data_IF_065162473133
#
_entry.id   IF_065162473133
#
_cell.length_a   1.000
_cell.length_b   1.000
_cell.length_c   1.000
_cell.angle_alpha   90.00
_cell.angle_beta   90.00
_cell.angle_gamma   90.00
#
_symmetry.space_group_name_H-M   'P 1'
#
loop_
_entity.id
_entity.type
_entity.pdbx_description
1 polymer ?
#
# COMPACT_ATOMS: atom_id res chain seq x y z
N UNK A 1 15.46 -29.18 6.35
CA UNK A 1 16.84 -29.76 5.39
C UNK A 1 16.47 -28.56 4.35
N UNK A 2 17.44 -27.78 4.51
CA UNK A 2 17.38 -26.67 3.87
C UNK A 2 18.35 -27.04 2.68
N UNK A 3 17.72 -27.56 1.25
CA UNK A 3 18.53 -28.18 0.29
C UNK A 3 18.89 -26.60 -0.40
N UNK A 4 19.95 -26.62 -0.46
CA UNK A 4 20.56 -25.22 -1.41
C UNK A 4 19.94 -25.44 -3.01
N UNK A 5 19.31 -24.49 -3.19
CA UNK A 5 18.22 -24.87 -4.12
C UNK A 5 18.70 -23.48 -5.21
N UNK A 6 20.37 -23.51 -5.61
CA UNK A 6 21.44 -22.55 -5.48
C UNK A 6 21.45 -23.04 -7.66
N UNK A 7 20.79 -23.89 -7.88
CA UNK A 7 21.17 -24.50 -9.28
C UNK A 7 20.57 -24.04 -10.17
N UNK A 8 19.85 -23.30 -10.31
CA UNK A 8 18.57 -22.49 -11.57
C UNK A 8 18.58 -20.77 -10.62
N UNK A 9 19.05 -20.17 -10.00
CA UNK A 9 19.36 -18.63 -9.63
C UNK A 9 20.34 -18.05 -10.42
N UNK A 10 20.18 -17.35 -11.29
CA UNK A 10 21.12 -16.10 -12.02
C UNK A 10 21.28 -15.01 -11.40
N UNK A 11 21.97 -14.61 -10.79
CA UNK A 11 22.58 -12.95 -10.29
C UNK A 11 22.20 -11.90 -11.69
N UNK A 12 20.76 -11.62 -11.26
CA UNK A 12 20.23 -10.71 -12.79
C UNK A 12 20.19 -9.62 -11.51
N UNK A 13 20.61 -8.20 -12.46
CA UNK A 13 20.68 -6.74 -11.80
C UNK A 13 19.38 -5.93 -12.35
N UNK A 14 18.34 -5.91 -12.52
CA UNK A 14 17.21 -5.37 -13.34
C UNK A 14 16.05 -4.18 -12.47
N UNK A 15 15.77 -3.39 -13.06
CA UNK A 15 14.76 -2.86 -12.54
C UNK A 15 13.43 -2.94 -13.01
N UNK A 16 11.87 -2.91 -11.62
CA UNK A 16 10.90 -3.14 -11.92
C UNK A 16 10.12 -2.58 -11.05
N UNK A 17 8.99 -2.80 -11.05
CA UNK A 17 7.62 -2.17 -10.35
C UNK A 17 7.09 -3.38 -9.44
N UNK A 18 6.63 -3.42 -7.88
CA UNK A 18 5.89 -3.80 -6.87
C UNK A 18 4.54 -3.28 -6.28
N UNK A 19 3.39 -4.11 -6.97
CA UNK A 19 2.64 -3.48 -6.76
C UNK A 19 1.93 -3.93 -5.13
N UNK A 20 1.60 -3.75 -4.37
CA UNK A 20 1.49 -4.64 -3.04
C UNK A 20 0.77 -3.33 -1.77
N UNK A 21 0.21 -3.88 -1.31
CA UNK A 21 -0.95 -3.18 0.02
C UNK A 21 -1.37 -1.82 -1.12
N UNK A 22 -1.45 -2.09 -2.13
CA UNK A 22 -2.24 -1.01 -2.74
C UNK A 22 -1.38 0.26 -3.73
N UNK A 23 -0.26 0.27 -2.92
CA UNK A 23 0.76 1.18 -3.38
C UNK A 23 1.79 0.06 -4.62
N UNK A 24 2.43 1.46 -5.27
CA UNK A 24 3.43 0.63 -6.61
C UNK A 24 4.66 1.42 -6.14
N UNK A 25 6.04 0.28 -5.99
CA UNK A 25 6.85 0.25 -5.00
C UNK A 25 8.31 0.04 -6.38
N UNK A 26 8.62 1.19 -6.31
CA UNK A 26 9.82 0.63 -7.16
C UNK A 26 10.64 -0.78 -6.82
N UNK A 27 11.33 -1.54 -7.42
CA UNK A 27 12.11 -2.64 -6.82
C UNK A 27 13.64 -2.55 -7.85
N UNK A 28 14.85 -3.24 -7.33
CA UNK A 28 15.54 -3.48 -7.83
C UNK A 28 15.98 -5.36 -7.49
N UNK A 29 15.25 -6.45 -8.96
CA UNK A 29 15.95 -7.32 -9.06
C UNK A 29 17.32 -8.09 -8.90
N UNK A 30 17.43 -8.79 -7.71
CA UNK A 30 19.04 -8.98 -7.76
C UNK A 30 19.34 -10.80 -8.04
N UNK A 31 18.37 -11.44 -7.82
CA UNK A 31 18.23 -12.81 -8.90
C UNK A 31 17.12 -13.17 -9.05
N UNK A 32 16.95 -13.84 -9.93
CA UNK A 32 15.62 -14.42 -10.20
C UNK A 32 15.67 -16.49 -11.02
N UNK A 33 14.76 -17.03 -10.47
CA UNK A 33 14.97 -18.55 -10.54
C UNK A 33 13.54 -18.85 -11.02
N UNK A 34 13.49 -19.93 -11.77
CA UNK A 34 11.97 -20.83 -12.32
C UNK A 34 11.08 -20.20 -11.24
N UNK A 35 10.99 -20.46 -10.22
CA UNK A 35 10.09 -20.14 -8.92
C UNK A 35 9.89 -19.03 -8.14
N UNK A 36 10.86 -17.96 -8.56
CA UNK A 36 10.69 -16.41 -7.73
C UNK A 36 11.89 -15.79 -7.95
N UNK A 37 11.75 -14.50 -6.84
CA UNK A 37 13.32 -13.81 -7.30
C UNK A 37 13.09 -13.18 -5.89
N UNK A 38 14.49 -12.61 -5.64
CA UNK A 38 15.09 -11.84 -4.20
C UNK A 38 15.26 -10.27 -5.18
N UNK A 39 14.75 -9.23 -4.57
CA UNK A 39 14.02 -8.12 -4.88
C UNK A 39 14.72 -7.73 -3.49
N UNK A 40 15.34 -5.90 -4.03
CA UNK A 40 15.26 -5.05 -2.91
C UNK A 40 14.30 -3.72 -3.77
N UNK A 41 13.27 -3.46 -2.31
CA UNK A 41 12.25 -2.54 -2.75
C UNK A 41 12.45 -1.10 -2.06
N UNK A 42 12.49 -0.15 -3.26
CA UNK A 42 12.37 1.46 -2.65
C UNK A 42 11.50 1.86 -1.23
N UNK A 43 11.11 1.96 -0.42
CA UNK A 43 10.61 2.81 0.36
C UNK A 43 9.32 3.45 -0.33
N UNK A 44 8.16 3.40 -0.16
CA UNK A 44 6.94 3.75 -0.37
C UNK A 44 6.34 5.01 0.80
N UNK A 45 4.62 5.32 0.45
CA UNK A 45 4.48 6.62 1.20
C UNK A 45 3.48 5.51 2.24
N UNK A 46 3.16 4.20 1.88
CA UNK A 46 2.40 3.66 3.12
C UNK A 46 3.73 2.95 3.04
N UNK A 47 4.40 1.75 2.67
CA UNK A 47 5.13 0.95 2.86
C UNK A 47 6.52 1.34 3.34
N UNK A 48 6.68 2.51 4.44
CA UNK A 48 7.92 3.01 4.81
C UNK A 48 9.53 2.31 4.94
N UNK A 49 8.78 1.35 6.15
CA UNK A 49 9.49 0.55 7.00
C UNK A 49 9.23 -0.84 7.04
N UNK A 50 10.45 -1.50 7.37
CA UNK A 50 10.64 -3.05 7.69
C UNK A 50 9.43 -3.36 8.50
N UNK A 51 8.45 -2.99 9.26
CA UNK A 51 7.78 -2.80 10.21
C UNK A 51 6.45 -2.88 9.50
N UNK A 52 6.19 -1.73 8.68
CA UNK A 52 5.47 -1.91 7.51
C UNK A 52 4.88 -2.95 7.00
N UNK A 53 5.91 -3.92 6.41
CA UNK A 53 6.02 -4.59 5.25
C UNK A 53 5.52 -6.07 6.30
N UNK A 54 6.35 -5.75 7.44
CA UNK A 54 5.99 -7.32 8.41
C UNK A 54 4.22 -7.30 8.83
N UNK A 55 3.56 -6.11 8.68
CA UNK A 55 2.20 -5.69 9.84
C UNK A 55 1.38 -6.06 8.58
N UNK A 56 1.92 -5.49 7.25
CA UNK A 56 1.14 -6.04 5.66
C UNK A 56 1.21 -7.72 5.45
N UNK A 57 2.15 -8.50 5.64
CA UNK A 57 2.34 -9.25 5.72
C UNK A 57 1.87 -10.93 6.32
N UNK A 58 0.83 -9.79 7.65
CA UNK A 58 0.15 -10.55 8.84
C UNK A 58 -1.00 -10.79 8.00
N UNK A 59 -1.62 -9.99 7.29
CA UNK A 59 -2.86 -9.56 6.78
C UNK A 59 -2.98 -10.38 5.12
N UNK A 60 -2.35 -9.85 4.01
CA UNK A 60 -1.86 -9.88 2.94
C UNK A 60 -0.31 -10.40 2.30
N UNK A 61 0.00 -11.52 1.79
CA UNK A 61 1.37 -11.92 1.41
C UNK A 61 1.48 -11.73 -0.10
N UNK A 62 0.41 -11.60 -1.01
CA UNK A 62 0.11 -11.34 -2.00
C UNK A 62 0.48 -9.96 -2.75
N UNK A 63 1.05 -9.97 -4.15
CA UNK A 63 1.48 -8.98 -4.61
C UNK A 63 1.76 -9.48 -5.86
N UNK A 64 1.93 -8.41 -7.10
CA UNK A 64 2.03 -8.14 -8.39
C UNK A 64 3.17 -7.31 -9.00
N UNK A 65 3.96 -8.31 -9.91
CA UNK A 65 5.54 -7.61 -9.99
C UNK A 65 5.32 -7.69 -11.13
N UNK A 66 6.46 -6.97 -12.00
CA UNK A 66 6.80 -6.39 -13.39
C UNK A 66 8.23 -6.18 -13.10
N UNK A 67 8.97 -7.22 -13.80
CA UNK A 67 10.46 -6.71 -14.15
C UNK A 67 10.77 -6.14 -15.77
N UNK A 68 11.12 -5.40 -16.09
CA UNK A 68 11.32 -4.58 -17.45
C UNK A 68 12.14 -5.46 -18.60
N UNK A 69 13.32 -5.73 -17.80
CA UNK A 69 14.48 -6.69 -19.01
C UNK A 69 14.11 -7.81 -19.24
N UNK A 70 13.23 -8.88 -18.24
CA UNK A 70 12.55 -9.84 -18.26
C UNK A 70 11.42 -9.78 -19.06
N UNK A 71 10.89 -8.26 -19.53
CA UNK A 71 9.27 -8.63 -19.88
C UNK A 71 8.37 -9.57 -18.96
N UNK A 72 8.57 -9.56 -17.74
CA UNK A 72 7.94 -10.73 -16.70
C UNK A 72 7.03 -9.75 -16.13
N UNK A 73 5.40 -10.07 -15.89
CA UNK A 73 4.51 -9.74 -15.37
C UNK A 73 4.03 -10.66 -14.66
N UNK A 74 3.12 -10.46 -13.37
CA UNK A 74 2.56 -11.17 -12.44
C UNK A 74 2.17 -11.20 -11.05
N UNK A 75 1.36 -12.61 -10.42
CA UNK A 75 1.23 -12.63 -9.26
C UNK A 75 2.54 -13.07 -8.43
N UNK A 76 2.78 -12.82 -7.32
CA UNK A 76 3.82 -13.23 -6.60
C UNK A 76 3.34 -13.59 -5.15
N UNK A 77 3.56 -14.19 -4.37
CA UNK A 77 3.66 -14.17 -2.84
C UNK A 77 5.11 -13.47 -2.19
N UNK A 78 5.05 -12.85 -1.40
CA UNK A 78 6.27 -12.94 -0.49
C UNK A 78 6.63 -13.73 0.34
N UNK A 79 7.13 -14.37 0.44
CA UNK A 79 7.59 -15.14 1.26
C UNK A 79 8.35 -15.01 2.57
N UNK A 80 9.37 -13.69 2.52
CA UNK A 80 9.74 -13.75 3.64
C UNK A 80 10.19 -11.79 2.81
N UNK A 81 10.16 -11.12 4.28
CA UNK A 81 10.87 -9.62 4.02
C UNK A 81 12.23 -9.51 5.41
N UNK A 82 13.31 -8.99 4.69
CA UNK A 82 13.87 -8.66 6.17
C UNK A 82 15.00 -7.39 5.82
N UNK A 83 15.17 -6.47 6.49
CA UNK A 83 16.40 -5.35 6.43
C UNK A 83 17.78 -5.42 5.89
N UNK A 84 18.32 -5.25 4.88
CA UNK A 84 19.56 -5.32 5.40
C UNK A 84 20.90 -3.89 4.63
N UNK A 85 21.53 -4.00 5.79
CA UNK A 85 22.38 -2.22 5.61
C UNK A 85 21.61 -1.42 5.16
N UNK A 86 20.39 -0.89 5.64
CA UNK A 86 19.36 -0.12 5.48
C UNK A 86 18.75 -0.24 4.09
N UNK A 87 18.62 -1.67 3.47
CA UNK A 87 17.80 -1.84 2.24
C UNK A 87 16.52 -2.87 3.08
N UNK A 88 15.52 -2.51 2.32
CA UNK A 88 14.54 -3.40 2.40
C UNK A 88 14.63 -4.47 1.48
N UNK A 89 15.14 -5.83 2.00
CA UNK A 89 14.99 -7.22 1.01
C UNK A 89 13.61 -7.93 1.32
N UNK A 90 13.15 -8.55 -0.33
CA UNK A 90 12.10 -9.92 -0.27
C UNK A 90 12.44 -10.66 -1.32
N UNK A 91 12.07 -11.68 -0.80
CA UNK A 91 11.53 -13.30 -1.24
C UNK A 91 10.67 -13.27 -2.35
N UNK A 92 10.45 -13.53 -3.36
CA UNK A 92 9.15 -13.48 -4.26
C UNK A 92 8.87 -15.35 -4.56
N UNK A 93 8.14 -15.65 -4.24
CA UNK A 93 7.50 -17.08 -5.04
C UNK A 93 6.27 -16.87 -5.95
N UNK A 94 6.73 -17.20 -7.18
CA UNK A 94 5.64 -16.66 -8.67
C UNK A 94 4.56 -17.32 -8.31
N UNK A 95 3.62 -16.67 -8.80
CA UNK A 95 2.53 -18.01 -8.56
C UNK A 95 1.78 -18.03 -10.25
N UNK A 96 1.74 -17.10 -10.11
CA UNK A 96 1.39 -16.83 -11.78
C UNK A 96 1.85 -15.87 -12.66
N UNK A 97 3.03 -16.09 -13.71
CA UNK A 97 3.57 -15.23 -14.45
C UNK A 97 3.37 -15.04 -15.86
N UNK A 98 3.53 -14.14 -16.47
CA UNK A 98 3.75 -14.25 -18.30
C UNK A 98 4.85 -13.38 -18.43
N UNK A 99 5.24 -13.55 -19.96
CA UNK A 99 6.56 -13.22 -20.15
C UNK A 99 6.12 -12.14 -21.66
N UNK A 100 7.03 -11.15 -22.48
CA UNK A 100 6.44 -10.74 -22.97
C UNK A 100 5.83 -9.38 -22.49
N UNK A 101 5.26 -9.26 -20.82
CA UNK A 101 4.77 -7.99 -20.49
C UNK A 101 5.71 -6.48 -20.38
N UNK A 102 4.42 -5.82 -20.95
CA UNK A 102 5.52 -4.67 -20.82
C UNK A 102 5.57 -3.50 -20.00
N UNK A 103 4.17 -4.14 -18.81
CA UNK A 103 3.65 -3.21 -17.85
C UNK A 103 3.40 -4.30 -16.65
N UNK A 104 3.36 -3.57 -15.55
CA UNK A 104 2.57 -4.14 -14.42
C UNK A 104 1.09 -4.40 -14.47
N UNK A 105 0.89 -5.44 -14.80
CA UNK A 105 -0.85 -6.05 -14.54
C UNK A 105 -1.19 -5.78 -13.09
N UNK A 106 -2.30 -5.20 -12.88
CA UNK A 106 -2.60 -4.98 -11.11
C UNK A 106 -4.05 -5.39 -11.11
N UNK A 107 -4.52 -6.36 -9.77
CA UNK A 107 -5.31 -6.72 -9.74
C UNK A 107 -6.02 -5.48 -8.39
N UNK A 108 -6.64 -5.28 -8.12
CA UNK A 108 -7.90 -4.10 -6.98
C UNK A 108 -7.59 -5.29 -5.51
N UNK A 109 -6.41 -4.63 -5.01
CA UNK A 109 -5.93 -4.99 -3.50
C UNK A 109 -5.75 -3.59 -2.84
N UNK A 110 -5.63 -3.45 -1.71
CA UNK A 110 -5.53 -2.18 -0.36
C UNK A 110 -5.28 -2.44 0.52
N UNK A 111 -3.93 -2.43 1.24
CA UNK A 111 -3.66 -2.71 2.11
C UNK A 111 -4.16 -1.17 3.50
N UNK A 112 -4.51 -1.49 4.54
CA UNK A 112 -4.76 -0.43 5.20
C UNK A 112 -3.58 -0.16 6.72
N UNK A 113 -3.30 0.88 6.22
CA UNK A 113 -1.59 1.04 7.88
C UNK A 113 -2.97 1.55 8.72
N UNK A 114 -2.61 0.79 9.70
CA UNK A 114 -2.70 1.35 10.95
C UNK A 114 -2.03 2.69 11.73
N UNK A 115 -1.91 3.93 11.60
CA UNK A 115 -1.70 5.05 11.63
C UNK A 115 -2.37 6.15 12.20
N UNK A 116 -1.68 6.44 13.46
CA UNK A 116 -2.80 7.34 14.18
C UNK A 116 -1.53 8.70 13.27
N UNK A 117 -2.46 9.99 12.62
CA UNK A 117 -2.23 11.23 12.59
C UNK A 117 -3.17 12.65 12.33
N UNK A 118 -2.75 13.74 12.48
CA UNK A 118 -4.06 14.61 11.93
C UNK A 118 -4.17 15.17 11.59
N UNK A 119 -5.53 15.93 11.28
CA UNK A 119 -5.71 16.32 9.77
C UNK A 119 -6.70 17.22 9.85
N UNK A 120 -7.00 18.39 8.65
CA UNK A 120 -8.36 18.49 8.60
C UNK A 120 -9.19 18.41 7.89
N UNK A 121 -10.55 17.89 8.46
CA UNK A 121 -11.67 17.94 7.05
C UNK A 121 -12.14 18.82 6.74
N UNK A 122 -12.47 19.53 5.12
CA UNK A 122 -13.45 20.35 5.10
C UNK A 122 -14.61 19.87 4.62
N UNK A 123 -16.05 19.58 4.94
CA UNK A 123 -17.17 19.30 4.53
C UNK A 123 -18.19 20.72 3.96
N UNK A 124 -18.33 20.73 3.12
CA UNK A 124 -19.42 22.14 2.49
C UNK A 124 -18.82 23.43 2.92
N UNK A 125 -19.22 24.21 4.50
CA UNK A 125 -18.94 25.17 4.83
C UNK A 125 -17.86 25.23 6.07
N UNK A 126 -17.95 23.82 6.75
CA UNK A 126 -17.39 24.08 7.83
C UNK A 126 -15.87 23.18 7.92
N UNK A 127 -15.12 23.63 8.96
CA UNK A 127 -13.86 22.91 8.95
C UNK A 127 -13.80 21.80 10.61
N UNK A 128 -13.52 20.95 10.12
CA UNK A 128 -13.14 20.00 11.57
C UNK A 128 -11.68 19.38 11.50
N UNK A 129 -11.38 19.47 12.84
CA UNK A 129 -10.23 18.79 13.43
C UNK A 129 -10.19 17.73 13.47
N UNK A 130 -9.59 16.42 12.94
CA UNK A 130 -9.92 15.18 12.98
C UNK A 130 -8.35 14.16 13.26
N UNK A 131 -8.66 12.99 13.68
CA UNK A 131 -7.70 11.94 13.94
C UNK A 131 -8.31 10.99 12.99
N UNK A 132 -6.83 10.47 12.01
CA UNK A 132 -6.81 9.34 11.50
C UNK A 132 -6.67 8.13 12.52
N UNK A 133 -7.34 7.33 11.98
CA UNK A 133 -7.62 5.77 12.93
C UNK A 133 -6.63 4.72 12.06
N UNK A 134 -6.81 4.81 10.23
CA UNK A 134 -5.82 4.13 9.43
C UNK A 134 -6.03 4.86 7.96
N UNK A 135 -5.22 4.07 7.02
CA UNK A 135 -5.35 4.62 5.63
C UNK A 135 -4.98 3.75 4.78
N UNK A 136 -5.33 3.82 3.50
CA UNK A 136 -4.70 3.09 2.38
C UNK A 136 -4.88 4.25 1.20
N UNK A 137 -4.27 3.46 -0.32
CA UNK A 137 -4.08 4.59 -1.20
C UNK A 137 -5.33 4.92 -1.65
N UNK A 138 -6.67 4.07 -1.63
CA UNK A 138 -7.87 4.67 -2.05
C UNK A 138 -8.61 5.59 -0.86
N UNK A 139 -8.76 5.11 0.37
CA UNK A 139 -9.28 5.53 1.73
C UNK A 139 -8.98 5.83 2.87
N UNK A 140 -9.52 6.22 4.09
CA UNK A 140 -9.03 5.93 4.89
C UNK A 140 -10.02 6.43 6.39
N UNK A 141 -10.09 5.54 7.41
CA UNK A 141 -10.76 5.85 8.80
C UNK A 141 -10.73 7.10 9.48
N UNK A 142 -11.33 8.14 9.92
CA UNK A 142 -11.22 9.45 10.74
C UNK A 142 -11.88 9.07 11.65
N UNK A 143 -11.66 10.03 12.94
CA UNK A 143 -12.37 9.72 14.46
C UNK A 143 -12.27 11.90 14.67
N UNK A 144 -13.43 11.63 14.91
CA UNK A 144 -13.67 13.03 15.80
C UNK A 144 -14.48 13.30 16.73
N UNK A 145 -14.61 14.12 17.73
CA UNK A 145 -15.46 13.97 19.45
C UNK A 145 -16.91 14.73 18.84
N UNK A 146 -18.09 14.45 19.23
CA UNK A 146 -19.44 14.41 19.21
C UNK A 146 -19.99 13.89 18.30
N UNK A 147 -20.75 14.29 17.73
CA UNK A 147 -21.83 14.18 16.69
C UNK A 147 -22.08 15.58 15.84
N UNK A 148 -22.07 15.53 14.41
CA UNK A 148 -22.02 16.74 13.58
C UNK A 148 -22.81 16.50 12.43
N UNK A 149 -24.06 16.38 12.86
CA UNK A 149 -24.97 16.45 11.67
C UNK A 149 -25.19 16.83 9.95
N UNK A 150 -23.80 17.62 9.91
CA UNK A 150 -23.30 18.05 8.29
C UNK A 150 -22.51 16.86 7.74
N UNK A 151 -22.05 15.81 8.48
CA UNK A 151 -21.18 14.58 8.44
C UNK A 151 -21.87 13.32 7.69
N UNK A 152 -22.54 13.73 6.44
CA UNK A 152 -23.37 12.61 5.63
C UNK A 152 -22.69 11.34 4.54
N UNK A 153 -23.22 10.62 4.69
CA UNK A 153 -22.40 9.66 3.51
C UNK A 153 -23.00 10.35 2.10
N UNK A 154 -21.94 10.41 1.02
CA UNK A 154 -21.96 10.93 -0.07
C UNK A 154 -21.45 12.28 0.09
N UNK A 155 -21.19 13.11 1.40
CA UNK A 155 -20.63 14.26 1.12
C UNK A 155 -19.57 14.03 0.37
N UNK A 156 -19.01 15.68 -0.30
CA UNK A 156 -17.77 15.19 -0.94
C UNK A 156 -16.77 16.47 -0.17
N UNK A 157 -15.51 16.07 0.00
CA UNK A 157 -14.78 16.28 1.26
C UNK A 157 -13.53 16.84 0.48
N UNK A 158 -13.02 17.79 1.31
CA UNK A 158 -11.63 18.17 1.50
C UNK A 158 -10.46 17.82 2.82
N UNK A 159 -9.72 17.06 2.76
CA UNK A 159 -8.55 16.55 3.55
C UNK A 159 -7.24 17.33 3.41
N UNK A 160 -6.89 17.85 4.49
CA UNK A 160 -5.53 18.12 4.80
C UNK A 160 -4.88 17.72 5.97
N UNK A 161 -4.03 17.13 5.72
CA UNK A 161 -3.14 16.02 6.61
C UNK A 161 -1.47 16.48 6.75
N UNK A 162 -1.48 17.56 7.53
CA UNK A 162 0.01 18.53 6.88
C UNK A 162 0.92 17.27 7.56
N UNK A 163 1.11 16.70 8.29
CA UNK A 163 1.97 15.12 8.99
C UNK A 163 2.29 14.47 7.51
N UNK A 164 1.35 13.92 6.59
CA UNK A 164 1.23 13.20 5.77
C UNK A 164 1.93 13.94 4.46
N UNK A 165 1.85 14.61 4.33
CA UNK A 165 2.45 15.95 2.79
C UNK A 165 0.87 15.50 2.28
N UNK A 166 -0.19 15.31 2.67
CA UNK A 166 -1.57 15.10 1.98
C UNK A 166 -2.41 15.94 1.79
N UNK A 167 -2.81 16.38 0.95
CA UNK A 167 -3.81 16.99 0.58
C UNK A 167 -4.83 16.59 -0.90
N UNK A 168 -6.09 15.94 -0.17
CA UNK A 168 -6.62 15.03 -1.18
C UNK A 168 -8.28 15.89 -0.87
N UNK A 169 -8.70 14.98 -2.50
CA UNK A 169 -10.85 15.10 -2.10
C UNK A 169 -10.71 13.80 -2.42
N UNK A 170 -12.14 13.85 -1.67
CA UNK A 170 -13.13 12.36 -1.43
C UNK A 170 -14.37 12.62 -1.10
N UNK A 171 -14.86 11.33 -1.09
CA UNK A 171 -16.24 11.81 -0.26
C UNK A 171 -16.62 10.56 1.13
N UNK A 172 -17.44 10.87 2.10
CA UNK A 172 -18.00 10.42 2.63
C UNK A 172 -18.45 9.07 2.48
N UNK A 173 -18.65 7.33 3.18
CA UNK A 173 -18.80 6.11 2.39
C UNK A 173 -19.57 5.95 3.54
N UNK A 174 -19.06 6.08 4.34
CA UNK A 174 -19.72 5.63 6.07
C UNK A 174 -19.69 6.72 7.04
N UNK A 175 -20.46 6.35 8.35
CA UNK A 175 -20.86 6.86 9.07
C UNK A 175 -20.76 6.42 10.32
N UNK A 176 -20.46 6.38 11.22
CA UNK A 176 -20.73 5.54 13.02
C UNK A 176 -20.40 6.65 13.88
N UNK A 177 -21.55 7.37 14.53
CA UNK A 177 -21.83 8.49 15.64
C UNK A 177 -22.44 8.05 16.68
N UNK A 178 -22.15 8.24 17.49
CA UNK A 178 -22.48 8.14 19.41
C UNK A 178 -22.28 9.57 19.76
N UNK A 179 -22.61 9.60 21.33
CA UNK A 179 -22.63 11.04 21.63
C UNK A 179 -21.42 11.90 21.86
N UNK A 180 -20.38 11.02 21.95
CA UNK A 180 -19.18 11.55 22.79
C UNK A 180 -17.80 11.12 21.10
N UNK A 181 -17.99 10.44 20.21
CA UNK A 181 -17.30 10.48 19.08
C UNK A 181 -18.19 9.97 17.77
N UNK A 182 -17.56 10.72 16.54
CA UNK A 182 -18.30 10.41 15.00
C UNK A 182 -17.09 9.50 14.49
N UNK A 183 -16.76 8.59 13.88
CA UNK A 183 -15.97 8.00 12.73
C UNK A 183 -16.74 8.08 11.68
N UNK A 184 -15.80 8.07 10.65
CA UNK A 184 -16.12 7.69 9.24
C UNK A 184 -15.43 7.34 8.54
N UNK A 185 -15.49 7.00 7.39
CA UNK A 185 -15.02 6.52 6.17
C UNK A 185 -14.94 7.03 5.58
N UNK A 186 -13.95 7.70 4.28
CA UNK A 186 -13.33 8.57 3.15
C UNK A 186 -13.02 7.49 2.14
N UNK A 187 -13.32 7.63 1.14
CA UNK A 187 -13.23 7.45 -0.23
C UNK A 187 -12.64 8.35 -0.91
N UNK A 188 -10.85 8.47 -1.49
CA UNK A 188 -10.46 9.34 -2.10
C UNK A 188 -10.88 9.15 -3.19
N UNK A 189 -10.50 10.42 -3.68
CA UNK A 189 -10.79 11.13 -5.88
C UNK A 189 -9.12 10.99 -6.12
N UNK A 190 -8.47 9.32 -6.46
CA UNK A 190 -7.47 9.50 -7.46
C UNK A 190 -7.64 10.08 -9.03
N UNK A 191 -7.00 11.06 -8.77
CA UNK A 191 -6.75 11.72 -10.23
C UNK A 191 -5.69 11.06 -10.15
N UNK A 192 -5.96 10.34 -11.80
CA UNK A 192 -4.86 9.45 -12.23
C UNK A 192 -4.17 10.47 -13.52
#
# INVERSE_FOLDING_TARGET
MFQDRKEYRKNFNAEGQLFVGGETLQLNCYDVSLKGAMVEVSPGDLLTTIQDFEALLNEDRQAEIFVAELMLAGEVDIVWVKRERNRIMMGLEFRDVVHNAHKLWRKRRGYRKLEGFKAELFIDKERFSVEGVNRSVEGMCLKLTGDHPCIKINAPVKLLAAELGLSALGKVVWVESNELVTRLGLQLVIVK
#
